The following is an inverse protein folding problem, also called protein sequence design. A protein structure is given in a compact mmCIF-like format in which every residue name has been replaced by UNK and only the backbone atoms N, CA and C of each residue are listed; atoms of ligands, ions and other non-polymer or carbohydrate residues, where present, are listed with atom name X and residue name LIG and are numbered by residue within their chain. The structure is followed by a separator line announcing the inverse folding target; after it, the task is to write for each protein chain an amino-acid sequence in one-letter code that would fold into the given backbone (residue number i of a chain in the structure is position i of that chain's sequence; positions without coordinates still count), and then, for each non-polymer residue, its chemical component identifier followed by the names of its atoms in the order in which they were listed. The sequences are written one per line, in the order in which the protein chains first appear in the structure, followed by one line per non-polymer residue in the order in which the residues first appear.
data_IF_123872393680
#
_entry.id   IF_123872393680
#
_cell.length_a   1.000
_cell.length_b   1.000
_cell.length_c   1.000
_cell.angle_alpha   90.00
_cell.angle_beta   90.00
_cell.angle_gamma   90.00
#
_symmetry.space_group_name_H-M   'P 1'
#
loop_
_entity.id
_entity.type
_entity.pdbx_description
1 polymer ?
#
# COMPACT_ATOMS: atom_id res chain seq x y z
N UNK A 1 -17.39 11.04 -5.99
CA UNK A 1 -16.15 11.67 -6.48
C UNK A 1 -15.29 10.82 -7.44
N UNK A 2 -15.18 10.91 -8.88
CA UNK A 2 -14.03 9.90 -9.13
C UNK A 2 -12.51 10.29 -8.89
N UNK A 3 -12.01 9.82 -7.87
CA UNK A 3 -11.03 9.93 -7.37
C UNK A 3 -9.68 9.40 -8.53
N UNK A 4 -8.74 9.95 -8.50
CA UNK A 4 -7.83 9.38 -9.65
C UNK A 4 -6.84 8.27 -9.18
N UNK A 5 -6.82 7.60 -10.70
CA UNK A 5 -6.60 5.95 -10.72
C UNK A 5 -5.07 5.96 -9.65
N UNK A 6 -4.88 5.07 -8.17
CA UNK A 6 -3.99 4.60 -7.42
C UNK A 6 -2.51 4.27 -7.71
N UNK A 7 -2.80 3.41 -9.10
CA UNK A 7 -1.92 2.79 -9.83
C UNK A 7 -1.14 3.98 -10.52
N UNK A 8 -1.96 4.91 -11.17
CA UNK A 8 -1.28 5.82 -11.92
C UNK A 8 -0.59 6.67 -10.92
N UNK A 9 -0.73 7.88 -10.00
CA UNK A 9 -0.76 8.24 -8.85
C UNK A 9 0.57 7.74 -8.46
N UNK A 10 0.37 5.94 -8.63
CA UNK A 10 1.45 5.21 -7.46
C UNK A 10 2.65 4.95 -8.87
N UNK A 11 2.77 5.41 -9.88
CA UNK A 11 3.48 5.09 -11.26
C UNK A 11 4.50 6.99 -11.17
N UNK A 12 3.64 8.01 -10.63
CA UNK A 12 3.92 9.12 -11.25
C UNK A 12 5.12 9.79 -10.22
N UNK A 13 4.66 9.47 -8.55
CA UNK A 13 4.87 9.92 -7.47
C UNK A 13 5.85 8.65 -6.24
N UNK A 14 5.34 7.59 -6.47
CA UNK A 14 6.04 6.75 -5.28
C UNK A 14 7.24 6.65 -6.02
N UNK A 15 8.44 6.68 -4.78
CA UNK A 15 9.55 6.65 -4.92
C UNK A 15 9.84 4.67 -4.33
N UNK A 16 9.17 4.09 -4.49
CA UNK A 16 9.26 2.52 -3.68
C UNK A 16 9.19 1.77 -5.87
N UNK A 17 10.30 1.06 -5.07
CA UNK A 17 10.74 0.31 -6.38
C UNK A 17 9.78 -0.87 -7.45
N UNK A 18 8.21 -0.68 -6.75
CA UNK A 18 6.74 -0.55 -6.98
C UNK A 18 6.26 0.12 -7.89
N UNK A 19 6.71 1.53 -7.99
CA UNK A 19 6.18 2.72 -8.77
C UNK A 19 5.51 1.67 -10.08
N UNK A 20 6.85 1.43 -10.80
CA UNK A 20 7.01 0.95 -12.45
C UNK A 20 5.75 -0.29 -12.49
N UNK A 21 5.51 -0.33 -11.58
CA UNK A 21 4.02 -1.42 -11.36
C UNK A 21 2.82 -0.79 -10.96
N UNK A 22 2.53 0.37 -10.62
CA UNK A 22 1.01 0.93 -9.87
C UNK A 22 1.37 0.83 -8.48
N UNK A 23 2.56 0.55 -8.12
CA UNK A 23 2.98 0.23 -6.99
C UNK A 23 2.23 -0.87 -5.92
N UNK A 24 1.91 -2.04 -7.13
CA UNK A 24 2.02 -3.28 -6.70
C UNK A 24 2.97 -4.07 -6.47
N UNK A 25 2.58 -4.67 -4.79
CA UNK A 25 3.27 -5.26 -4.26
C UNK A 25 3.50 -6.65 -4.07
N UNK A 26 2.08 -7.17 -4.71
CA UNK A 26 1.70 -8.42 -4.71
C UNK A 26 0.96 -9.00 -3.12
N UNK A 27 1.21 -10.57 -3.44
CA UNK A 27 1.25 -11.55 -1.75
C UNK A 27 1.56 -10.85 -1.57
N UNK A 28 2.05 -10.48 -0.08
CA UNK A 28 2.64 -10.14 1.18
C UNK A 28 2.14 -10.86 2.69
N UNK A 29 3.23 -11.46 3.37
CA UNK A 29 2.52 -12.34 4.39
C UNK A 29 3.03 -11.63 5.83
N UNK A 30 2.70 -11.64 7.25
CA UNK A 30 2.83 -10.96 8.09
C UNK A 30 4.60 -11.21 8.19
N UNK A 31 5.13 -9.91 8.53
CA UNK A 31 6.58 -9.61 8.78
C UNK A 31 7.37 -9.37 7.53
N UNK A 32 6.72 -9.50 6.14
CA UNK A 32 7.61 -8.90 4.98
C UNK A 32 7.45 -7.78 5.07
N UNK A 33 7.42 -6.50 5.85
CA UNK A 33 7.16 -5.28 5.36
C UNK A 33 7.68 -4.57 6.73
N UNK A 34 7.78 -3.20 6.76
CA UNK A 34 7.93 -2.86 8.08
C UNK A 34 6.75 -2.58 9.43
N UNK A 35 7.36 -2.62 10.42
CA UNK A 35 6.34 -2.77 11.42
C UNK A 35 5.13 -2.37 11.03
N UNK A 36 5.24 -0.67 11.04
CA UNK A 36 3.92 -0.26 10.98
C UNK A 36 2.66 -0.72 9.98
N UNK A 37 3.59 -0.67 8.83
CA UNK A 37 2.90 -1.02 7.34
C UNK A 37 2.20 -2.39 7.41
N UNK A 38 3.09 -3.06 7.68
CA UNK A 38 2.74 -4.61 8.21
C UNK A 38 1.36 -4.70 9.37
N UNK A 39 1.28 -3.76 10.27
CA UNK A 39 -0.17 -3.63 10.83
C UNK A 39 -0.99 -3.32 10.11
N UNK A 40 -1.06 -1.72 9.16
CA UNK A 40 -1.92 -1.41 9.27
C UNK A 40 -2.93 -2.46 8.12
N UNK A 41 -1.34 -3.14 6.97
CA UNK A 41 -2.40 -4.20 5.70
C UNK A 41 -2.98 -5.37 6.75
N UNK A 42 -2.58 -5.63 7.74
CA UNK A 42 -2.98 -7.03 8.65
C UNK A 42 -4.60 -6.60 9.02
N UNK A 43 -4.42 -4.79 9.72
CA UNK A 43 -5.73 -4.65 10.41
C UNK A 43 -7.07 -3.70 9.96
N UNK A 44 -6.17 -2.81 8.53
CA UNK A 44 -6.79 -2.01 7.63
C UNK A 44 -8.06 -3.02 6.88
N UNK A 45 -8.91 -1.70 6.24
CA UNK A 45 -10.06 -2.68 5.39
C UNK A 45 -9.56 -3.09 3.85
N UNK A 46 -10.17 -3.58 3.13
CA UNK A 46 -10.08 -3.91 1.91
C UNK A 46 -10.66 -2.76 1.34
N UNK A 47 -10.00 -2.67 -0.20
CA UNK A 47 -10.38 -1.54 -1.47
C UNK A 47 -10.59 -0.19 -0.55
N UNK A 48 -10.10 0.48 0.66
CA UNK A 48 -10.10 1.54 1.19
C UNK A 48 -7.95 2.12 0.84
N UNK A 49 -8.02 3.61 0.79
CA UNK A 49 -6.28 4.00 0.67
C UNK A 49 -6.50 3.86 2.21
N UNK A 50 -5.33 3.92 2.72
CA UNK A 50 -5.02 4.12 4.28
C UNK A 50 -3.37 4.72 4.12
N UNK A 51 -3.71 5.99 5.09
CA UNK A 51 -3.01 7.02 5.47
C UNK A 51 -3.01 8.39 5.72
N UNK A 52 -2.00 9.42 5.20
CA UNK A 52 -0.28 9.21 5.39
C UNK A 52 0.00 8.30 6.19
N UNK A 53 0.89 7.61 6.32
CA UNK A 53 1.60 6.57 7.50
C UNK A 53 2.93 7.26 7.40
N UNK A 54 3.69 7.48 8.50
CA UNK A 54 4.87 7.53 8.62
C UNK A 54 5.84 6.67 9.10
N UNK A 55 7.17 6.35 8.26
CA UNK A 55 7.94 5.21 8.46
C UNK A 55 9.10 5.69 8.52
N UNK A 56 10.21 4.94 8.81
CA UNK A 56 11.70 5.32 8.46
C UNK A 56 11.68 6.07 7.15
N UNK A 57 11.06 5.08 5.99
CA UNK A 57 11.38 5.53 4.79
C UNK A 57 10.88 6.78 4.23
N UNK A 58 10.25 7.26 5.03
CA UNK A 58 9.21 8.75 4.83
C UNK A 58 7.44 8.26 4.99
N UNK A 59 6.71 9.09 3.86
CA UNK A 59 5.60 8.97 3.91
C UNK A 59 4.64 7.65 3.27
N UNK A 60 3.87 7.17 3.20
CA UNK A 60 3.22 6.14 2.56
C UNK A 60 2.25 5.73 2.43
N UNK A 61 1.17 6.03 1.53
CA UNK A 61 -0.38 5.64 1.01
C UNK A 61 -0.20 4.21 1.07
N UNK A 62 -1.33 3.49 1.27
CA UNK A 62 -1.41 2.12 0.76
C UNK A 62 -2.87 1.88 0.85
N UNK A 63 -3.00 0.77 -0.04
CA UNK A 63 -4.49 0.33 -1.32
C UNK A 63 -4.58 -1.51 -0.52
N UNK A 64 -4.95 -1.46 0.35
CA UNK A 64 -5.12 -3.61 0.46
C UNK A 64 -5.98 -3.75 -0.40
N UNK A 65 -5.75 -4.64 -1.69
CA UNK A 65 -6.72 -5.27 -2.68
C UNK A 65 -7.38 -5.97 -2.38
N UNK A 66 -7.29 -7.26 -1.56
CA UNK A 66 -7.63 -8.21 -1.07
C UNK A 66 -7.15 -9.12 0.03
N UNK A 67 -7.52 -9.80 0.39
CA UNK A 67 -7.05 -10.44 1.76
C UNK A 67 -7.56 -12.03 1.46
N UNK A 68 -6.41 -13.09 1.31
CA UNK A 68 -6.85 -14.31 1.01
C UNK A 68 -7.11 -15.06 2.65
N UNK A 69 -8.15 -15.75 2.80
CA UNK A 69 -8.49 -16.44 4.33
C UNK A 69 -8.47 -17.67 3.72
N UNK A 70 -7.19 -18.94 4.11
CA UNK A 70 -6.98 -19.95 3.54
C UNK A 70 -8.29 -21.08 5.02
#
# INVERSE_FOLDING_TARGET
QSGADFNKLAQQYSTCNSARRGGELGEVKKGQLVPVIDKLVFSGAERVIHGPVKSQFGFHLLEIKFRMNF
#
